data_IF_237389680614
#
_entry.id   IF_237389680614
#
_cell.length_a   1.000
_cell.length_b   1.000
_cell.length_c   1.000
_cell.angle_alpha   90.00
_cell.angle_beta   90.00
_cell.angle_gamma   90.00
#
_symmetry.space_group_name_H-M   'P 1'
#
loop_
_entity.id
_entity.type
_entity.pdbx_description
1 polymer ?
#
# COMPACT_ATOMS: atom_id res chain seq x y z
N UNK A 1 15.06 -14.28 7.75
CA UNK A 1 14.81 -13.01 6.66
C UNK A 1 13.49 -12.86 5.69
N UNK A 2 13.26 -11.47 5.50
CA UNK A 2 11.84 -11.33 5.46
C UNK A 2 11.60 -10.97 3.72
N UNK A 3 10.68 -11.16 3.23
CA UNK A 3 11.08 -10.51 1.69
C UNK A 3 9.39 -10.41 1.20
N UNK A 4 9.12 -9.74 0.49
CA UNK A 4 8.42 -9.25 0.23
C UNK A 4 8.17 -9.72 -1.59
N UNK A 5 7.02 -10.05 -1.73
CA UNK A 5 7.00 -10.83 -3.11
C UNK A 5 6.14 -9.89 -3.54
N UNK A 6 6.19 -9.24 -4.52
CA UNK A 6 5.44 -8.77 -5.79
C UNK A 6 5.20 -9.38 -6.94
N UNK A 7 3.62 -9.88 -7.04
CA UNK A 7 2.90 -9.76 -8.03
C UNK A 7 2.22 -9.21 -8.81
N UNK A 8 2.01 -8.06 -8.98
CA UNK A 8 0.91 -6.85 -9.59
C UNK A 8 0.44 -7.47 -10.43
N UNK A 9 -0.99 -7.72 -10.80
CA UNK A 9 -1.25 -8.46 -12.37
C UNK A 9 -1.97 -6.90 -13.01
N UNK A 10 -2.02 -6.00 -12.54
CA UNK A 10 -2.34 -4.48 -13.17
C UNK A 10 -1.64 -3.14 -12.40
N UNK A 11 -0.16 -3.34 -12.11
CA UNK A 11 0.66 -2.84 -11.41
C UNK A 11 0.50 -2.65 -9.53
N UNK A 12 1.27 -1.98 -9.29
CA UNK A 12 1.30 -1.43 -7.93
C UNK A 12 1.53 -0.39 -7.46
N UNK A 13 0.18 0.21 -6.48
CA UNK A 13 0.37 1.65 -6.14
C UNK A 13 1.53 2.23 -5.00
N UNK A 14 2.02 3.45 -5.21
CA UNK A 14 3.41 3.38 -4.72
C UNK A 14 3.27 3.59 -2.83
N UNK A 15 2.22 4.31 -2.63
CA UNK A 15 1.59 3.81 -0.80
C UNK A 15 1.77 2.33 -0.57
N UNK A 16 1.69 1.67 -1.69
CA UNK A 16 1.13 -0.12 -1.61
C UNK A 16 2.73 -0.72 -1.33
N UNK A 17 3.62 0.17 -2.38
CA UNK A 17 4.69 -0.40 -2.51
C UNK A 17 5.68 -0.31 -1.35
N UNK A 18 5.31 1.22 -1.04
CA UNK A 18 6.14 1.59 0.42
C UNK A 18 6.07 0.94 1.26
N UNK A 19 4.67 0.54 1.67
CA UNK A 19 4.27 -0.22 2.77
C UNK A 19 4.40 -1.93 2.72
N UNK A 20 4.87 -2.50 1.91
CA UNK A 20 5.70 -3.66 1.79
C UNK A 20 6.86 -3.26 2.02
N UNK A 21 7.72 -2.62 1.50
CA UNK A 21 8.88 -2.67 1.83
C UNK A 21 8.71 -1.96 3.50
N UNK A 22 8.23 -1.20 4.17
CA UNK A 22 8.34 -1.19 5.37
C UNK A 22 7.97 -2.62 6.10
N UNK A 23 7.56 -3.19 5.62
CA UNK A 23 7.23 -5.05 6.54
C UNK A 23 8.29 -5.49 6.33
N UNK A 24 9.51 -5.37 5.26
CA UNK A 24 10.75 -5.89 5.40
C UNK A 24 11.69 -5.70 5.96
N UNK A 25 11.51 -4.38 6.39
CA UNK A 25 12.40 -3.30 7.36
C UNK A 25 13.01 -2.22 7.11
N UNK A 26 12.20 -1.44 6.12
CA UNK A 26 12.42 -0.15 5.84
C UNK A 26 11.92 1.05 7.28
N UNK A 27 12.88 1.44 7.37
CA UNK A 27 13.01 2.43 8.04
C UNK A 27 11.47 3.58 8.55
N UNK A 28 10.83 3.37 9.25
CA UNK A 28 9.57 4.61 9.72
C UNK A 28 9.64 5.74 9.54
N UNK A 29 11.08 6.39 10.22
CA UNK A 29 11.42 7.46 10.85
C UNK A 29 11.91 8.24 9.40
N UNK A 30 12.68 7.40 8.24
CA UNK A 30 13.60 7.93 7.38
C UNK A 30 12.19 8.70 6.64
N UNK A 31 11.39 7.62 5.89
CA UNK A 31 10.21 7.80 5.29
C UNK A 31 9.36 9.51 6.16
N UNK A 32 9.63 9.42 7.48
CA UNK A 32 8.83 10.72 7.86
C UNK A 32 9.41 11.93 7.88
N UNK A 33 10.80 11.86 7.80
CA UNK A 33 11.68 12.74 7.31
C UNK A 33 11.87 13.10 5.66
N UNK A 34 11.33 12.63 5.15
CA UNK A 34 11.73 12.28 3.65
C UNK A 34 11.24 13.73 3.27
N UNK A 35 9.90 14.22 3.54
CA UNK A 35 9.64 15.66 3.01
C UNK A 35 10.22 16.65 3.36
N UNK A 36 10.51 16.38 4.44
CA UNK A 36 11.17 17.61 4.80
C UNK A 36 12.67 17.82 4.24
N UNK A 37 13.51 16.22 3.87
CA UNK A 37 14.49 16.40 3.36
C UNK A 37 14.72 16.79 1.68
N UNK A 38 13.74 16.41 0.79
CA UNK A 38 12.96 16.99 -0.40
C UNK A 38 12.38 18.86 -0.63
N UNK A 39 12.41 19.30 0.85
CA UNK A 39 12.43 20.63 0.98
C UNK A 39 10.55 20.80 0.62
N UNK A 40 10.00 19.84 1.03
CA UNK A 40 8.40 19.68 0.62
C UNK A 40 7.87 20.42 1.88
N UNK A 41 7.47 21.96 1.91
CA UNK A 41 6.75 22.55 2.80
C UNK A 41 5.36 22.33 3.18
N UNK A 42 4.69 21.51 3.86
CA UNK A 42 3.72 21.49 4.72
C UNK A 42 2.83 20.53 4.24
N UNK A 43 3.81 19.57 3.87
CA UNK A 43 3.94 17.54 3.64
C UNK A 43 3.66 17.03 4.70
N UNK A 44 3.07 15.85 4.98
CA UNK A 44 2.87 14.92 5.91
C UNK A 44 3.02 13.86 5.73
N UNK A 45 4.04 13.10 5.61
CA UNK A 45 3.59 11.44 5.56
C UNK A 45 2.89 10.78 6.87
N UNK A 46 1.87 10.25 7.08
CA UNK A 46 1.41 9.09 7.87
C UNK A 46 1.84 7.85 7.83
N UNK A 47 2.03 6.77 8.76
CA UNK A 47 2.38 5.56 8.62
C UNK A 47 0.94 4.72 9.40
N UNK A 48 0.33 3.89 8.94
CA UNK A 48 -0.50 3.63 9.84
C UNK A 48 -0.90 1.70 9.52
N UNK A 49 -0.66 0.98 10.44
CA UNK A 49 -0.47 -0.58 10.71
C UNK A 49 -2.31 -0.50 10.72
N UNK A 50 -2.47 -0.89 9.11
CA UNK A 50 -4.04 -1.72 9.35
C UNK A 50 -4.03 -2.95 9.25
N UNK A 51 -5.49 -3.70 9.46
CA UNK A 51 -5.74 -4.95 9.21
C UNK A 51 -6.91 -4.82 8.38
N UNK A 52 -6.83 -6.17 7.11
CA UNK A 52 -7.43 -6.27 6.06
C UNK A 52 -8.35 -7.55 5.99
N UNK A 53 -9.21 -7.74 6.13
CA UNK A 53 -9.78 -9.52 5.95
C UNK A 53 -8.70 -10.42 6.25
N UNK A 54 -8.49 -9.71 7.99
CA UNK A 54 -7.43 -11.29 8.44
C UNK A 54 -5.86 -10.78 8.41
N UNK A 55 -5.44 -9.65 7.14
CA UNK A 55 -3.91 -9.81 7.12
C UNK A 55 -4.17 -8.40 7.36
N UNK A 56 -2.60 -8.58 7.41
CA UNK A 56 -1.69 -6.97 8.40
C UNK A 56 -0.91 -6.62 6.97
N UNK A 57 -1.51 -5.32 7.09
CA UNK A 57 -1.00 -4.40 5.94
C UNK A 57 -0.23 -2.84 6.43
N UNK A 58 0.47 -2.15 6.09
CA UNK A 58 1.04 -1.18 6.37
C UNK A 58 0.32 -0.25 5.34
N UNK A 59 -0.56 1.04 5.73
CA UNK A 59 -0.56 1.93 5.43
C UNK A 59 0.07 3.37 5.39
N UNK A 60 0.32 3.69 3.95
CA UNK A 60 0.76 4.70 4.07
C UNK A 60 -0.01 6.27 3.51
N UNK A 61 0.13 7.12 3.75
CA UNK A 61 -0.72 8.95 3.16
C UNK A 61 -0.04 9.80 3.53
N UNK A 62 0.36 10.59 2.21
CA UNK A 62 0.97 11.63 2.09
C UNK A 62 -0.39 12.56 2.33
N UNK A 63 -0.64 14.00 3.24
CA UNK A 63 -1.34 15.09 3.36
C UNK A 63 -0.31 16.44 3.54
N UNK A 64 -1.16 16.93 2.00
CA UNK A 64 -0.99 18.52 2.39
C UNK A 64 -1.42 18.83 3.40
N UNK A 65 -0.93 19.67 4.34
CA UNK A 65 -1.43 20.65 5.41
C UNK A 65 -1.77 22.25 4.64
N UNK A 66 -2.79 22.46 4.06
CA UNK A 66 -3.77 23.36 3.54
C UNK A 66 -4.60 24.02 4.81
N UNK A 67 -4.34 25.41 4.91
CA UNK A 67 -5.43 26.12 5.92
C UNK A 67 -6.56 26.16 5.63
N UNK A 68 -7.04 25.60 4.02
CA UNK A 68 -8.40 25.41 3.69
C UNK A 68 -8.54 24.04 3.17
N UNK A 69 -9.31 23.46 4.23
CA UNK A 69 -10.40 21.93 4.46
C UNK A 69 -10.99 21.79 3.33
N UNK A 70 -10.90 21.04 2.40
CA UNK A 70 -11.07 19.67 1.31
C UNK A 70 -10.98 18.79 1.13
N UNK A 71 -10.82 17.93 0.51
CA UNK A 71 -11.32 16.84 0.83
C UNK A 71 -10.78 15.66 0.56
N UNK A 72 -11.15 14.31 0.93
CA UNK A 72 -10.85 13.05 1.26
C UNK A 72 -10.78 12.53 -0.67
N UNK A 73 -9.65 11.75 -0.82
CA UNK A 73 -9.53 10.55 -1.63
C UNK A 73 -8.39 9.99 -1.05
N UNK A 74 -8.88 9.04 -0.41
CA UNK A 74 -8.45 7.89 0.05
C UNK A 74 -9.48 6.84 -1.27
N UNK A 75 -8.88 6.94 -2.43
CA UNK A 75 -8.89 6.00 -3.22
C UNK A 75 -7.83 4.70 -3.04
N UNK A 76 -7.42 4.44 -2.22
CA UNK A 76 -6.95 3.48 -2.08
C UNK A 76 -7.83 1.61 -2.52
N UNK A 77 -7.27 1.92 -3.88
CA UNK A 77 -7.96 1.13 -4.96
C UNK A 77 -8.55 -0.16 -4.35
N UNK A 78 -9.52 -0.31 -4.45
CA UNK A 78 -10.49 -1.35 -3.93
C UNK A 78 -10.56 -2.41 -5.17
N UNK A 79 -9.53 -2.25 -6.22
CA UNK A 79 -10.10 -3.00 -7.59
C UNK A 79 -9.18 -4.25 -7.36
N UNK A 80 -8.89 -5.04 -6.53
CA UNK A 80 -8.26 -5.95 -6.51
C UNK A 80 -9.85 -7.01 -6.59
N UNK A 81 -10.44 -7.26 -7.80
CA UNK A 81 -11.54 -8.03 -8.12
C UNK A 81 -10.71 -8.78 -9.38
N UNK A 82 -10.05 -10.18 -9.17
CA UNK A 82 -9.93 -11.37 -10.02
C UNK A 82 -9.64 -12.28 -9.12
N UNK A 83 -10.93 -12.60 -8.44
CA UNK A 83 -10.61 -14.24 -7.85
C UNK A 83 -12.06 -15.05 -9.12
N UNK A 84 -11.76 -14.74 -10.37
CA UNK A 84 -12.48 -16.08 -11.23
C UNK A 84 -11.44 -16.64 -12.23
N UNK A 85 -10.34 -17.16 -11.68
CA UNK A 85 -9.74 -18.33 -12.85
C UNK A 85 -9.47 -20.02 -11.98
N UNK A 86 -10.62 -20.14 -11.41
CA UNK A 86 -10.86 -21.28 -10.98
C UNK A 86 -10.73 -22.24 -12.55
N UNK A 87 -9.55 -22.92 -13.36
CA UNK A 87 -9.38 -23.26 -14.30
C UNK A 87 -9.57 -24.78 -13.78
N UNK A 88 -10.13 -25.40 -13.32
CA UNK A 88 -10.37 -27.06 -12.86
C UNK A 88 -10.69 -27.73 -14.47
N UNK A 89 -10.10 -28.32 -14.94
CA UNK A 89 -9.89 -29.02 -16.33
C UNK A 89 -8.85 -29.48 -16.25
N UNK A 90 -8.25 -31.34 -16.56
CA UNK A 90 -9.78 -32.37 -16.46
C UNK A 90 -9.13 -33.67 -15.08
N UNK A 91 -10.45 -34.04 -14.87
CA UNK A 91 -9.71 -35.40 -14.42
C UNK A 91 -11.19 -36.55 -15.00
N UNK A 92 -10.92 -36.94 -15.68
CA UNK A 92 -11.78 -37.94 -16.15
C UNK A 92 -11.00 -39.37 -15.18
N UNK A 93 -12.05 -40.09 -14.48
CA UNK A 93 -11.66 -41.62 -14.37
C UNK A 93 -13.03 -41.95 -13.95
N UNK A 94 -13.77 -43.15 -14.87
CA UNK A 94 -14.87 -44.03 -14.45
C UNK A 94 -16.17 -43.28 -13.83
#
# INVERSE_FOLDING_TARGET
MKIAVLDPTSGIAGDMFIGALIDVGLDKAWLERLPSTLGLTGVEVRIADVQRSGVQCVKVSASRMCSDQECNASKSISTFRRSHMAEQSPRSID
#
